data_IF_237898938789
#
_entry.id   IF_237898938789
#
_cell.length_a   1.000
_cell.length_b   1.000
_cell.length_c   1.000
_cell.angle_alpha   90.00
_cell.angle_beta   90.00
_cell.angle_gamma   90.00
#
_symmetry.space_group_name_H-M   'P 1'
#
loop_
_entity.id
_entity.type
_entity.pdbx_description
1 polymer ?
#
# COMPACT_ATOMS: atom_id res chain seq x y z
N UNK A 1 -2.95 6.11 13.24
CA UNK A 1 -1.94 7.19 12.36
C UNK A 1 -2.99 8.02 11.52
N UNK A 2 -4.06 7.01 9.96
CA UNK A 2 -4.40 7.87 9.66
C UNK A 2 -5.41 9.47 10.32
N UNK A 3 -6.37 8.94 11.08
CA UNK A 3 -7.02 9.44 11.51
C UNK A 3 -6.93 10.55 12.19
N UNK A 4 -5.20 10.40 12.88
CA UNK A 4 -4.58 11.60 13.43
C UNK A 4 -4.30 12.57 12.79
N UNK A 5 -3.83 12.06 11.54
CA UNK A 5 -2.48 13.10 10.90
C UNK A 5 -3.40 13.20 10.07
N UNK A 6 -4.34 12.86 8.78
CA UNK A 6 -4.58 12.88 8.06
C UNK A 6 -4.73 14.66 7.17
N UNK A 7 -5.44 15.57 8.40
CA UNK A 7 -5.49 17.03 8.67
C UNK A 7 -4.15 17.82 7.89
N UNK A 8 -2.87 17.02 8.02
CA UNK A 8 -1.71 18.03 8.57
C UNK A 8 -1.04 16.81 7.30
N UNK A 9 -0.85 15.77 7.10
CA UNK A 9 -0.45 15.02 6.22
C UNK A 9 -1.23 13.99 5.34
N UNK A 10 -0.92 14.05 3.81
CA UNK A 10 -2.14 13.20 2.13
C UNK A 10 -1.58 11.52 3.02
N UNK A 11 -2.63 10.64 2.66
CA UNK A 11 -2.31 9.51 2.89
C UNK A 11 -3.15 9.03 1.97
N UNK A 12 -2.31 8.02 1.05
CA UNK A 12 -2.72 7.29 0.13
C UNK A 12 -1.76 5.45 0.19
N UNK A 13 -2.97 4.91 0.06
CA UNK A 13 -2.37 3.27 -0.95
C UNK A 13 -2.11 3.33 -2.04
N UNK A 14 -1.34 3.09 -2.53
CA UNK A 14 -1.18 2.37 -3.89
C UNK A 14 -1.21 0.96 -3.87
N UNK A 15 -2.39 0.54 -4.79
CA UNK A 15 -2.56 -0.92 -4.79
C UNK A 15 -1.71 -1.19 -6.30
N UNK A 16 -1.11 -2.16 -5.96
CA UNK A 16 0.46 -2.66 -6.81
C UNK A 16 -0.11 -4.02 -7.18
N UNK A 17 0.81 -4.89 -8.68
CA UNK A 17 0.81 -6.04 -8.10
C UNK A 17 1.09 -6.83 -7.11
N UNK A 18 -0.01 -8.12 -6.75
CA UNK A 18 -0.08 -9.12 -5.87
C UNK A 18 1.26 -10.28 -5.96
N UNK A 19 1.92 -9.58 -4.84
CA UNK A 19 2.81 -10.87 -4.83
C UNK A 19 2.72 -12.01 -4.70
N UNK A 20 1.41 -12.06 -4.45
CA UNK A 20 0.57 -14.02 -3.87
C UNK A 20 -0.07 -14.14 -4.94
N UNK A 21 -0.31 -13.63 -6.61
CA UNK A 21 -1.12 -14.32 -7.84
C UNK A 21 -0.79 -15.38 -7.85
N UNK A 22 -0.74 -16.34 -7.94
CA UNK A 22 -0.50 -17.90 -8.09
C UNK A 22 -0.40 -18.67 -7.36
N UNK A 23 0.75 -18.52 -6.27
CA UNK A 23 1.90 -19.23 -5.41
C UNK A 23 1.89 -19.33 -3.81
N UNK A 24 1.10 -18.27 -3.32
CA UNK A 24 1.64 -18.74 -1.74
C UNK A 24 0.91 -18.01 -0.81
N UNK A 25 -0.65 -17.88 -1.00
CA UNK A 25 -1.48 -18.31 -0.21
C UNK A 25 -2.80 -18.67 -0.69
N UNK A 26 -2.85 -20.23 -0.78
CA UNK A 26 -3.81 -21.05 -0.31
C UNK A 26 -4.03 -21.08 0.86
N UNK A 27 -4.78 -20.02 1.81
CA UNK A 27 -5.40 -20.17 2.80
C UNK A 27 -6.53 -21.76 2.89
N UNK A 28 -6.32 -22.45 3.70
CA UNK A 28 -8.02 -23.72 3.35
C UNK A 28 -8.91 -22.58 3.10
N UNK A 29 -9.31 -21.50 3.70
CA UNK A 29 -10.22 -20.26 2.98
C UNK A 29 -10.61 -19.97 1.73
N UNK A 30 -9.92 -19.95 0.99
CA UNK A 30 -9.55 -19.08 -0.12
C UNK A 30 -9.66 -20.42 -1.17
N UNK A 31 -9.77 -21.94 -0.92
CA UNK A 31 -9.75 -23.11 -1.49
C UNK A 31 -11.19 -23.25 -1.46
N UNK A 32 -11.75 -23.85 -0.12
CA UNK A 32 -13.19 -23.17 0.15
C UNK A 32 -14.14 -22.30 -1.09
N UNK A 33 -13.94 -21.15 -0.77
CA UNK A 33 -14.54 -19.98 -1.47
C UNK A 33 -14.10 -20.23 -3.16
N UNK A 34 -13.38 -21.20 -3.71
CA UNK A 34 -13.09 -20.96 -5.22
C UNK A 34 -12.36 -19.78 -5.76
N UNK A 35 -11.65 -19.18 -4.92
CA UNK A 35 -11.13 -17.62 -5.04
C UNK A 35 -9.46 -17.99 -5.69
N UNK A 36 -9.34 -18.95 -6.40
CA UNK A 36 -8.18 -18.56 -7.18
C UNK A 36 -8.19 -17.18 -7.90
N UNK A 37 -6.95 -16.23 -7.42
CA UNK A 37 -6.91 -15.04 -8.07
C UNK A 37 -5.46 -15.09 -8.96
N UNK A 38 -6.35 -15.40 -10.16
CA UNK A 38 -5.47 -15.34 -11.53
C UNK A 38 -4.74 -13.63 -11.54
N UNK A 39 -3.24 -13.47 -11.79
CA UNK A 39 -2.74 -12.49 -11.78
C UNK A 39 -4.04 -11.72 -13.06
N UNK A 40 -4.49 -10.15 -12.36
CA UNK A 40 -5.40 -9.36 -13.01
C UNK A 40 -4.66 -9.32 -14.17
N UNK A 41 -5.68 -9.42 -15.70
CA UNK A 41 -4.69 -9.03 -16.79
C UNK A 41 -5.64 -8.00 -17.59
N UNK A 42 -6.56 -6.71 -16.90
CA UNK A 42 -6.81 -6.25 -17.42
C UNK A 42 -6.86 -4.59 -15.91
N UNK A 43 -7.11 -3.50 -16.54
CA UNK A 43 -6.84 -2.60 -15.42
C UNK A 43 -8.47 -2.71 -14.69
N UNK A 44 -9.79 -3.14 -15.65
CA UNK A 44 -10.89 -3.84 -14.79
C UNK A 44 -11.00 -4.40 -13.71
N UNK A 45 -10.03 -5.70 -14.20
CA UNK A 45 -9.46 -6.86 -13.09
C UNK A 45 -9.06 -6.24 -12.17
N UNK A 46 -7.98 -5.51 -12.23
CA UNK A 46 -7.48 -5.25 -10.98
C UNK A 46 -8.02 -3.96 -10.28
N UNK A 47 -8.84 -3.74 -10.55
CA UNK A 47 -9.65 -2.51 -10.13
C UNK A 47 -10.78 -3.36 -9.08
N UNK A 48 -10.79 -4.61 -9.37
CA UNK A 48 -12.15 -5.58 -9.13
C UNK A 48 -11.32 -6.24 -7.30
N UNK A 49 -10.49 -6.61 -7.94
CA UNK A 49 -9.56 -7.46 -6.78
C UNK A 49 -8.99 -6.22 -5.78
N UNK A 50 -8.43 -5.08 -6.39
CA UNK A 50 -8.22 -3.85 -5.33
C UNK A 50 -9.39 -3.44 -4.34
N UNK A 51 -10.05 -3.45 -5.15
CA UNK A 51 -11.86 -3.02 -4.78
C UNK A 51 -12.09 -3.66 -3.26
N UNK A 52 -12.31 -4.98 -3.69
CA UNK A 52 -12.23 -6.44 -2.80
C UNK A 52 -11.33 -6.53 -1.47
N UNK A 53 -10.06 -6.31 -1.75
CA UNK A 53 -9.21 -5.98 -0.58
C UNK A 53 -9.29 -5.08 0.36
N UNK A 54 -9.38 -3.85 0.01
CA UNK A 54 -9.80 -2.73 0.26
C UNK A 54 -10.82 -2.63 1.50
N UNK A 55 -11.95 -3.19 0.59
CA UNK A 55 -13.27 -3.55 1.33
C UNK A 55 -13.38 -4.54 2.46
N UNK A 56 -12.37 -5.80 2.46
CA UNK A 56 -12.25 -6.93 3.48
C UNK A 56 -11.59 -6.43 4.28
N UNK A 57 -9.92 -5.58 3.89
CA UNK A 57 -9.23 -5.32 5.06
C UNK A 57 -9.75 -3.89 6.02
N UNK A 58 -10.91 -3.30 5.41
CA UNK A 58 -11.68 -2.30 6.00
C UNK A 58 -10.95 -0.67 5.97
N UNK A 59 -9.87 -0.67 5.05
CA UNK A 59 -9.28 0.55 4.61
C UNK A 59 -9.95 1.67 4.46
N UNK A 60 -9.69 2.59 4.88
CA UNK A 60 -10.45 4.14 5.12
C UNK A 60 -9.30 5.01 4.45
N UNK A 61 -8.31 4.85 4.13
CA UNK A 61 -7.29 5.79 3.06
C UNK A 61 -8.02 5.42 2.23
N UNK A 62 -7.64 6.68 1.14
CA UNK A 62 -7.96 6.53 -0.19
C UNK A 62 -6.88 5.60 -0.50
N UNK A 63 -7.55 4.98 -1.76
CA UNK A 63 -6.83 4.03 -2.35
C UNK A 63 -6.77 4.54 -4.07
N UNK A 64 -5.77 4.31 -4.38
CA UNK A 64 -5.24 4.75 -5.72
C UNK A 64 -4.48 3.02 -6.50
N UNK A 65 -4.89 2.69 -7.45
CA UNK A 65 -4.62 1.66 -8.45
C UNK A 65 -2.79 1.17 -9.04
N UNK A 66 -1.87 1.01 -9.10
CA UNK A 66 -1.10 0.99 -10.24
C UNK A 66 -1.63 0.44 -11.40
N UNK A 67 -0.73 1.17 -12.46
CA UNK A 67 -1.29 0.85 -13.90
C UNK A 67 -0.70 -0.48 -14.36
N UNK A 68 -1.15 -1.18 -15.28
CA UNK A 68 -0.88 -2.49 -15.72
C UNK A 68 0.84 -2.40 -16.67
N UNK A 69 1.13 -1.29 -16.31
CA UNK A 69 2.78 -1.33 -16.77
C UNK A 69 3.28 -1.40 -15.27
N UNK A 70 2.80 -1.36 -14.12
CA UNK A 70 3.86 -1.53 -12.97
C UNK A 70 4.26 -0.11 -12.61
N UNK A 71 4.22 0.73 -13.03
CA UNK A 71 4.81 2.21 -13.47
C UNK A 71 5.06 2.63 -12.23
N UNK A 72 4.28 2.92 -11.14
CA UNK A 72 4.94 3.13 -9.53
C UNK A 72 5.15 2.61 -8.91
N UNK A 73 5.02 1.20 -9.08
CA UNK A 73 5.80 -0.10 -8.09
C UNK A 73 7.14 -0.18 -8.67
N UNK A 74 7.00 -0.10 -10.27
CA UNK A 74 8.72 -0.25 -10.23
C UNK A 74 9.45 1.36 -10.28
N UNK A 75 8.98 2.40 -10.34
CA UNK A 75 9.54 3.79 -9.84
C UNK A 75 9.79 3.97 -8.37
N UNK A 76 9.09 3.06 -7.46
CA UNK A 76 9.31 3.24 -6.30
C UNK A 76 9.86 2.19 -5.12
N UNK A 77 10.09 0.80 -6.06
CA UNK A 77 10.60 -0.14 -5.79
C UNK A 77 9.27 -0.99 -4.42
N UNK A 78 8.09 -0.88 -5.16
CA UNK A 78 7.37 -1.15 -4.06
C UNK A 78 6.78 -2.09 -3.82
N UNK A 79 7.17 -3.51 -4.34
CA UNK A 79 6.94 -4.94 -4.24
C UNK A 79 8.05 -5.15 -2.61
N UNK A 80 7.20 -6.28 -2.22
CA UNK A 80 5.88 -6.98 -2.22
C UNK A 80 5.00 -5.62 -1.46
N UNK A 81 5.16 -4.80 -0.50
CA UNK A 81 4.79 -4.04 0.10
C UNK A 81 6.23 -2.78 0.65
N UNK A 82 5.55 -1.54 0.26
CA UNK A 82 6.72 -0.47 1.04
C UNK A 82 5.39 0.68 1.81
N UNK A 83 6.36 1.48 2.65
CA UNK A 83 5.97 2.41 3.44
C UNK A 83 6.84 3.76 2.76
N UNK A 84 6.19 4.63 2.26
CA UNK A 84 7.18 5.97 1.83
C UNK A 84 6.38 7.20 2.55
N UNK A 85 7.48 7.90 2.84
CA UNK A 85 7.26 9.28 3.52
C UNK A 85 7.62 10.55 2.27
N UNK A 86 6.98 11.62 1.54
CA UNK A 86 7.65 12.28 1.01
C UNK A 86 7.16 13.50 0.90
N UNK A 87 8.00 14.59 1.12
CA UNK A 87 8.36 16.13 1.39
C UNK A 87 7.21 16.57 0.56
N UNK A 88 7.02 17.96 0.97
CA UNK A 88 6.25 18.44 0.10
C UNK A 88 7.18 19.18 -1.41
N UNK A 89 8.38 18.97 -1.34
CA UNK A 89 9.39 19.23 -2.72
C UNK A 89 9.25 18.06 -3.45
N UNK A 90 8.37 17.17 -3.20
CA UNK A 90 8.22 15.97 -3.94
C UNK A 90 9.90 15.00 -3.16
N UNK A 91 10.58 15.11 -2.43
CA UNK A 91 11.43 14.20 -2.18
C UNK A 91 11.03 12.94 -0.93
N UNK A 92 11.48 11.84 -1.36
CA UNK A 92 11.44 11.12 -0.29
C UNK A 92 12.45 11.33 0.70
N UNK A 93 11.67 11.42 1.63
CA UNK A 93 12.52 11.75 3.37
C UNK A 93 12.73 10.46 4.22
N UNK A 94 11.40 8.84 3.87
CA UNK A 94 11.66 7.89 4.62
C UNK A 94 10.93 6.76 3.54
N UNK A 95 11.31 5.48 4.13
CA UNK A 95 11.45 4.56 2.54
C UNK A 95 11.46 3.17 3.84
N UNK A 96 10.84 2.20 4.26
CA UNK A 96 10.57 0.91 4.94
C UNK A 96 11.49 -0.20 4.26
N UNK A 97 12.07 -0.97 4.58
CA UNK A 97 12.54 -2.51 3.85
C UNK A 97 11.27 -2.81 2.77
N UNK A 98 11.62 -3.85 2.35
CA UNK A 98 11.35 -5.52 2.30
C UNK A 98 10.41 -5.51 3.10
N UNK A 99 8.99 -5.92 2.39
CA UNK A 99 7.85 -6.56 3.07
C UNK A 99 8.14 -7.98 2.82
N UNK A 100 7.19 -8.74 3.99
CA UNK A 100 6.22 -8.44 4.79
C UNK A 100 7.54 -7.79 6.33
N UNK A 101 8.48 -8.87 5.85
CA UNK A 101 9.26 -8.40 7.40
C UNK A 101 9.72 -6.91 7.88
N UNK A 102 9.83 -5.92 6.86
CA UNK A 102 9.97 -4.92 6.60
C UNK A 102 9.38 -3.49 6.81
N UNK A 103 8.15 -4.37 6.76
CA UNK A 103 6.84 -3.41 6.81
C UNK A 103 6.14 -3.14 8.21
N UNK A 104 6.75 -2.19 8.46
CA UNK A 104 6.50 -1.16 9.77
C UNK A 104 5.66 -0.12 9.85
N UNK A 105 4.40 -0.30 10.34
CA UNK A 105 3.98 1.34 10.68
C UNK A 105 4.32 2.10 11.39
N UNK A 106 4.91 1.41 12.55
CA UNK A 106 5.50 2.23 13.61
C UNK A 106 6.82 3.22 13.39
N UNK A 107 7.62 2.79 12.29
CA UNK A 107 8.75 3.42 11.90
C UNK A 107 7.75 4.91 11.27
N UNK A 108 6.80 4.89 10.39
CA UNK A 108 6.20 6.20 9.86
C UNK A 108 5.68 6.80 10.85
N UNK A 109 4.80 6.20 11.38
CA UNK A 109 4.49 7.28 13.26
C UNK A 109 5.76 8.01 13.41
N UNK A 110 6.95 6.97 14.05
CA UNK A 110 8.11 8.21 14.64
C UNK A 110 8.09 9.51 13.62
N UNK A 111 8.47 8.98 12.32
CA UNK A 111 8.80 10.07 11.08
C UNK A 111 7.53 11.19 10.99
N UNK A 112 6.72 11.09 11.14
CA UNK A 112 5.06 11.61 11.58
C UNK A 112 5.42 12.92 12.61
N UNK A 113 5.86 12.09 14.04
CA UNK A 113 5.71 12.57 15.13
C UNK A 113 6.65 13.68 14.58
N UNK A 114 7.90 13.39 14.12
CA UNK A 114 8.96 14.36 14.08
C UNK A 114 8.77 15.95 13.12
N UNK A 115 8.20 15.38 12.52
CA UNK A 115 7.51 16.40 10.67
C UNK A 115 6.30 16.97 11.11
N UNK A 116 5.69 16.83 12.22
CA UNK A 116 4.42 17.64 11.86
C UNK A 116 4.72 18.24 13.67
N UNK A 117 5.70 18.23 14.59
CA UNK A 117 6.09 18.51 15.87
C UNK A 117 6.61 20.06 15.82
N UNK A 118 7.55 19.51 14.39
CA UNK A 118 8.60 20.32 13.72
C UNK A 118 7.94 21.87 12.81
N UNK A 119 6.82 21.38 12.83
CA UNK A 119 6.71 22.41 11.87
C UNK A 119 5.13 23.18 12.44
N UNK A 120 4.85 23.31 13.90
CA UNK A 120 4.04 23.90 14.74
C UNK A 120 5.27 25.24 15.46
N UNK A 121 5.72 25.32 14.66
CA UNK A 121 6.37 26.70 15.60
C UNK A 121 6.14 27.87 14.26
#
# INVERSE_FOLDING_TARGET
>A
MYEQYKDRVAFFVVYIQEAHASDVWQMPSNIRESVVFRLPRSFEERTGVASSCIRKLGIKIPALIDDMSDSTERAYTGWPDRIYLIDRSGRVTFKTKPGPFGFDPSLLKAQLERVTTAGAS
#
